data_IF_082699196842
#
_entry.id   IF_082699196842
#
_cell.length_a   1.000
_cell.length_b   1.000
_cell.length_c   1.000
_cell.angle_alpha   90.00
_cell.angle_beta   90.00
_cell.angle_gamma   90.00
#
_symmetry.space_group_name_H-M   'P 1'
#
loop_
_entity.id
_entity.type
_entity.pdbx_description
1 polymer ?
#
# COMPACT_ATOMS: atom_id res chain seq x y z
N UNK A 1 7.01 18.26 42.43
CA UNK A 1 7.17 17.72 41.16
C UNK A 1 8.30 18.74 40.64
N UNK A 2 9.04 17.72 39.89
CA UNK A 2 10.55 18.65 39.54
C UNK A 2 9.91 19.19 38.11
N UNK A 3 10.28 20.81 37.48
CA UNK A 3 10.29 21.34 36.62
C UNK A 3 10.50 20.39 35.69
N UNK A 4 11.82 19.72 35.62
CA UNK A 4 12.03 18.45 34.65
C UNK A 4 11.26 17.40 34.37
N UNK A 5 10.87 16.86 35.21
CA UNK A 5 9.86 16.01 34.96
C UNK A 5 8.84 16.08 34.61
N UNK A 6 7.90 17.00 34.96
CA UNK A 6 6.90 17.94 34.33
C UNK A 6 6.79 18.69 32.97
N UNK A 7 8.81 19.10 32.26
CA UNK A 7 8.89 19.27 30.73
C UNK A 7 8.33 17.64 30.39
N UNK A 8 9.12 16.44 31.08
CA UNK A 8 9.69 15.08 30.34
C UNK A 8 8.11 14.51 29.76
N UNK A 9 7.04 14.57 30.84
CA UNK A 9 5.83 14.54 30.99
C UNK A 9 4.48 15.00 29.93
N UNK A 10 4.75 16.03 30.01
CA UNK A 10 4.26 17.35 28.43
C UNK A 10 4.84 16.78 27.61
N UNK A 11 5.89 16.36 27.23
CA UNK A 11 6.40 16.05 25.86
C UNK A 11 5.78 14.56 25.52
N UNK A 12 6.31 13.59 26.59
CA UNK A 12 5.81 12.42 26.19
C UNK A 12 4.17 12.13 25.72
N UNK A 13 2.97 13.69 26.62
CA UNK A 13 1.80 12.94 26.26
C UNK A 13 1.58 13.51 24.58
N UNK A 14 2.57 15.10 24.66
CA UNK A 14 2.22 15.86 23.22
C UNK A 14 3.31 14.63 21.34
N UNK A 15 3.72 13.93 22.17
CA UNK A 15 4.22 13.12 20.98
C UNK A 15 3.80 11.95 20.64
N UNK A 16 2.71 11.41 22.10
CA UNK A 16 1.48 9.99 21.77
C UNK A 16 0.68 11.06 21.46
N UNK A 17 0.15 12.25 21.26
CA UNK A 17 -0.65 12.74 20.83
C UNK A 17 -0.62 12.93 19.23
N UNK A 18 0.41 13.32 18.54
CA UNK A 18 0.69 13.46 17.67
C UNK A 18 0.73 11.93 16.64
N UNK A 19 1.32 10.80 17.81
CA UNK A 19 0.88 9.65 17.17
C UNK A 19 -0.44 9.32 16.78
N UNK A 20 -1.57 9.59 17.69
CA UNK A 20 -2.79 8.57 17.89
C UNK A 20 -3.46 9.89 16.61
N UNK A 21 -2.94 10.92 16.88
CA UNK A 21 -3.81 11.80 15.45
C UNK A 21 -3.07 11.22 14.36
N UNK A 22 -1.96 11.22 13.70
CA UNK A 22 -2.07 10.67 12.69
C UNK A 22 -2.37 9.22 12.33
N UNK A 23 -2.70 8.18 13.33
CA UNK A 23 -3.66 7.24 13.09
C UNK A 23 -4.96 7.48 12.92
N UNK A 24 -5.66 8.50 13.45
CA UNK A 24 -6.83 9.09 13.09
C UNK A 24 -6.84 8.98 11.95
N UNK A 25 -6.12 10.05 11.20
CA UNK A 25 -6.56 10.51 9.94
C UNK A 25 -6.36 9.47 8.70
N UNK A 26 -5.05 8.18 9.42
CA UNK A 26 -5.34 7.48 8.29
C UNK A 26 -6.15 6.46 8.29
N UNK A 27 -6.83 6.34 9.64
CA UNK A 27 -7.87 6.13 9.62
C UNK A 27 -9.22 6.34 8.79
N UNK A 28 -9.57 7.80 8.82
CA UNK A 28 -10.66 8.32 8.48
C UNK A 28 -9.91 8.34 7.07
N UNK A 29 -8.97 8.43 6.27
CA UNK A 29 -8.63 8.49 4.82
C UNK A 29 -9.03 7.08 3.87
N UNK A 30 -8.78 6.22 4.66
CA UNK A 30 -9.05 4.91 4.84
C UNK A 30 -10.49 4.67 4.48
N UNK A 31 -11.32 4.57 5.35
CA UNK A 31 -12.80 4.84 5.46
C UNK A 31 -13.40 5.96 4.53
N UNK A 32 -12.95 7.25 4.69
CA UNK A 32 -13.40 7.83 3.94
C UNK A 32 -13.18 8.39 2.17
N UNK A 33 -11.90 7.75 1.88
CA UNK A 33 -11.56 7.84 0.54
C UNK A 33 -10.70 6.77 0.05
N UNK A 34 -11.70 5.40 0.30
CA UNK A 34 -10.73 4.29 -0.27
C UNK A 34 -10.41 4.60 -1.46
N UNK A 35 -11.08 4.46 -2.68
CA UNK A 35 -10.76 4.78 -3.40
C UNK A 35 -9.35 5.07 -4.13
N UNK A 36 -8.63 6.07 -3.41
CA UNK A 36 -7.32 7.05 -3.32
C UNK A 36 -6.54 5.29 -3.36
N UNK A 37 -6.76 4.65 -2.34
CA UNK A 37 -5.90 3.43 -1.72
C UNK A 37 -5.82 2.38 -2.78
N UNK A 38 -6.88 2.31 -3.10
CA UNK A 38 -7.19 1.12 -4.66
C UNK A 38 -6.36 1.93 -6.03
N UNK A 39 -6.44 2.96 -6.36
CA UNK A 39 -5.49 3.96 -7.02
C UNK A 39 -4.37 3.98 -7.16
N UNK A 40 -3.59 3.75 -5.40
CA UNK A 40 -2.57 3.71 -5.29
C UNK A 40 -1.51 2.21 -5.57
N UNK A 41 -2.52 1.44 -5.05
CA UNK A 41 -2.24 -0.39 -5.24
C UNK A 41 -2.00 -0.48 -6.46
N UNK A 42 -3.28 -0.11 -7.11
CA UNK A 42 -3.10 -0.25 -9.08
C UNK A 42 -2.15 -0.17 -9.76
N UNK A 43 -1.63 1.09 -9.52
CA UNK A 43 -0.64 2.08 -9.57
C UNK A 43 0.50 0.79 -9.74
N UNK A 44 1.20 0.66 -8.30
CA UNK A 44 2.29 -0.20 -8.02
C UNK A 44 2.14 -1.26 -8.90
N UNK A 45 1.26 -2.30 -9.12
CA UNK A 45 0.71 -3.37 -9.66
C UNK A 45 1.42 -3.25 -10.91
N UNK A 46 0.20 -2.07 -11.52
CA UNK A 46 1.13 -1.68 -13.25
C UNK A 46 2.45 -1.48 -13.28
N UNK A 47 3.59 -0.77 -12.54
CA UNK A 47 4.64 -0.89 -12.67
C UNK A 47 5.17 -1.91 -12.53
N UNK A 48 4.96 -2.77 -11.28
CA UNK A 48 5.68 -4.15 -11.57
C UNK A 48 5.19 -5.55 -12.74
N UNK A 49 3.87 -5.06 -13.18
CA UNK A 49 3.65 -5.83 -14.67
C UNK A 49 4.41 -5.19 -15.94
N UNK A 50 4.61 -3.95 -15.67
CA UNK A 50 6.17 -3.44 -16.22
C UNK A 50 6.88 -4.15 -16.21
N UNK A 51 7.53 -4.34 -15.45
CA UNK A 51 8.63 -4.89 -14.97
C UNK A 51 8.71 -6.14 -15.17
N UNK A 52 7.92 -6.94 -15.24
CA UNK A 52 7.86 -8.76 -15.85
C UNK A 52 8.12 -8.78 -16.82
N UNK A 53 6.92 -7.73 -17.90
CA UNK A 53 7.10 -7.68 -18.97
C UNK A 53 7.97 -7.68 -19.73
N UNK A 54 8.85 -6.73 -19.16
CA UNK A 54 10.73 -6.40 -20.02
C UNK A 54 11.11 -7.63 -19.80
N UNK A 55 10.77 -8.92 -19.53
CA UNK A 55 11.94 -9.93 -19.18
C UNK A 55 12.81 -10.28 -18.52
N UNK A 56 13.48 -11.21 -19.36
CA UNK A 56 15.33 -11.69 -18.86
C UNK A 56 15.44 -11.25 -17.16
N UNK A 57 16.51 -11.53 -17.18
CA UNK A 57 17.81 -11.45 -16.07
C UNK A 57 16.74 -10.71 -14.62
N UNK A 58 16.25 -9.37 -14.85
CA UNK A 58 16.08 -7.87 -14.00
C UNK A 58 14.59 -9.21 -13.60
N UNK A 59 13.69 -9.35 -14.76
CA UNK A 59 12.07 -9.45 -13.98
C UNK A 59 12.16 -10.78 -13.31
N UNK A 60 13.23 -11.96 -13.19
CA UNK A 60 13.50 -12.95 -12.88
C UNK A 60 13.67 -13.20 -11.29
N UNK A 61 14.28 -12.00 -11.32
CA UNK A 61 15.23 -11.56 -10.46
C UNK A 61 14.34 -10.61 -9.54
N UNK A 62 13.51 -9.93 -9.79
CA UNK A 62 12.57 -8.63 -9.32
C UNK A 62 11.06 -10.18 -8.75
N UNK A 63 10.96 -10.90 -9.66
CA UNK A 63 10.39 -11.96 -8.83
C UNK A 63 10.18 -12.71 -8.36
N UNK A 64 11.76 -12.99 -7.96
CA UNK A 64 12.22 -13.62 -6.95
C UNK A 64 12.19 -13.16 -5.59
N UNK A 65 11.91 -11.46 -5.71
CA UNK A 65 11.91 -10.62 -4.25
C UNK A 65 10.54 -10.53 -3.83
N UNK A 66 10.50 -10.52 -4.97
CA UNK A 66 8.64 -10.04 -4.69
C UNK A 66 7.67 -10.97 -4.14
N UNK A 67 8.02 -11.76 -4.97
CA UNK A 67 6.74 -13.37 -4.64
C UNK A 67 7.85 -15.04 -4.79
N UNK A 68 8.66 -14.60 -3.85
CA UNK A 68 9.74 -15.95 -3.56
C UNK A 68 9.49 -17.41 -3.48
N UNK A 69 7.88 -17.22 -3.24
CA UNK A 69 7.40 -18.58 -3.68
C UNK A 69 6.90 -19.14 -5.26
N UNK A 70 7.40 -18.01 -5.54
CA UNK A 70 7.31 -18.60 -7.38
C UNK A 70 8.80 -18.63 -8.01
N UNK A 71 9.95 -18.92 -7.26
CA UNK A 71 11.32 -19.04 -7.84
C UNK A 71 11.25 -18.01 -8.94
N UNK A 72 11.11 -17.13 -9.35
CA UNK A 72 11.37 -16.42 -10.49
C UNK A 72 10.55 -16.83 -11.29
N UNK A 73 9.48 -17.17 -11.36
CA UNK A 73 8.42 -17.74 -12.45
C UNK A 73 7.94 -16.69 -12.88
N UNK A 74 8.57 -15.71 -14.33
CA UNK A 74 7.80 -14.23 -14.05
C UNK A 74 6.38 -14.82 -15.15
N UNK A 75 6.15 -15.32 -15.46
CA UNK A 75 4.77 -16.01 -16.60
C UNK A 75 3.85 -16.04 -15.49
N UNK A 76 3.95 -17.29 -14.41
CA UNK A 76 3.35 -17.17 -13.12
C UNK A 76 2.69 -15.98 -12.19
N UNK A 77 4.34 -15.14 -11.88
CA UNK A 77 3.89 -13.75 -11.40
C UNK A 77 2.82 -13.00 -12.24
N UNK A 78 3.39 -12.43 -13.68
CA UNK A 78 2.80 -12.01 -14.61
C UNK A 78 1.15 -11.95 -14.01
N UNK A 79 0.55 -13.76 -14.61
CA UNK A 79 -0.69 -13.66 -14.69
C UNK A 79 -1.23 -13.73 -13.37
N UNK A 80 -0.78 -13.66 -12.01
CA UNK A 80 -1.26 -13.41 -10.98
C UNK A 80 -1.72 -11.89 -11.01
N UNK A 81 -0.57 -11.18 -11.34
CA UNK A 81 -0.64 -9.38 -11.17
C UNK A 81 -1.60 -8.89 -12.60
N UNK A 82 -1.82 -9.70 -13.46
CA UNK A 82 -2.81 -9.35 -14.16
C UNK A 82 -4.64 -9.68 -13.66
N UNK A 83 -4.92 -11.01 -12.96
CA UNK A 83 -5.81 -11.07 -12.02
C UNK A 83 -5.81 -10.20 -11.15
N UNK A 84 -5.05 -9.55 -10.24
CA UNK A 84 -5.00 -8.96 -9.51
C UNK A 84 -5.82 -7.60 -9.71
N UNK A 85 -5.02 -6.95 -10.96
CA UNK A 85 -5.17 -6.16 -11.49
C UNK A 85 -6.76 -5.68 -12.04
N UNK A 86 -7.10 -6.56 -12.59
CA UNK A 86 -8.33 -6.28 -12.77
C UNK A 86 -9.80 -6.54 -11.44
N UNK A 87 -9.09 -7.08 -10.64
CA UNK A 87 -9.88 -7.30 -9.40
C UNK A 87 -9.94 -5.60 -8.89
N UNK A 88 -8.79 -5.44 -8.60
CA UNK A 88 -8.37 -3.68 -8.06
C UNK A 88 -9.58 -2.81 -9.18
N UNK A 89 -8.84 -2.88 -10.00
CA UNK A 89 -10.04 -2.16 -11.50
C UNK A 89 -11.38 -2.54 -10.70
N UNK A 90 -12.56 -3.73 -10.93
CA UNK A 90 -13.45 -3.59 -10.50
C UNK A 90 -13.58 -3.02 -8.84
N UNK A 91 -12.64 -3.44 -8.11
CA UNK A 91 -12.88 -2.85 -6.85
C UNK A 91 -12.72 -0.74 -6.47
N UNK A 92 -12.13 -0.43 -7.49
CA UNK A 92 -12.36 0.91 -7.94
C UNK A 92 -13.54 1.17 -8.24
N UNK A 93 -14.41 0.28 -9.72
CA UNK A 93 -14.94 0.73 -10.28
C UNK A 93 -16.65 0.70 -8.88
N UNK A 94 -16.59 -0.33 -8.21
CA UNK A 94 -17.50 -0.06 -6.81
C UNK A 94 -17.34 1.06 -6.30
N UNK A 95 -16.51 1.93 -5.91
CA UNK A 95 -15.94 2.61 -5.13
C UNK A 95 -16.95 3.77 -5.66
N UNK A 96 -16.41 4.07 -6.98
CA UNK A 96 -17.00 5.46 -7.61
C UNK A 96 -18.39 5.12 -7.70
N UNK A 97 -18.79 4.17 -7.86
CA UNK A 97 -20.52 4.25 -8.14
C UNK A 97 -21.17 4.08 -6.41
N UNK A 98 -20.21 4.19 -5.43
CA UNK A 98 -20.75 4.23 -4.13
C UNK A 98 -20.42 5.42 -3.54
N UNK A 99 -19.68 6.39 -4.77
CA UNK A 99 -19.62 7.64 -4.29
C UNK A 99 -21.09 8.56 -4.99
N UNK A 100 -21.55 8.38 -5.91
CA UNK A 100 -22.82 8.48 -6.41
C UNK A 100 -23.94 8.82 -5.22
#
# INVERSE_FOLDING_TARGET
MNTTEAVRETLVLSLLGLIIFYFIILLYDTIARPWRLVEEQLMEIEMHIETLRKGGRRAKFHSWISMPAWRGDVEKHLKYLLGLRELKKAELELFEKLRR
#
